data_IF_269293395115
#
_entry.id   IF_269293395115
#
_cell.length_a   1.000
_cell.length_b   1.000
_cell.length_c   1.000
_cell.angle_alpha   90.00
_cell.angle_beta   90.00
_cell.angle_gamma   90.00
#
_symmetry.space_group_name_H-M   'P 1'
#
loop_
_entity.id
_entity.type
_entity.pdbx_description
1 polymer ?
#
# COMPACT_ATOMS: atom_id res chain seq x y z
N UNK A 1 11.67 -36.58 -16.25
CA UNK A 1 12.96 -36.04 -15.92
C UNK A 1 12.53 -34.86 -15.08
N UNK A 2 13.10 -35.48 -13.42
CA UNK A 2 12.51 -34.59 -12.36
C UNK A 2 13.56 -33.55 -12.10
N UNK A 3 13.21 -32.11 -12.08
CA UNK A 3 13.89 -31.14 -11.75
C UNK A 3 14.04 -31.14 -10.20
N UNK A 4 15.34 -31.40 -9.55
CA UNK A 4 15.67 -31.69 -7.84
C UNK A 4 16.14 -29.99 -7.45
N UNK A 5 14.96 -29.59 -6.85
CA UNK A 5 15.47 -28.13 -6.50
C UNK A 5 16.61 -28.39 -5.02
N UNK A 6 17.51 -28.63 -4.98
CA UNK A 6 18.51 -28.82 -3.89
C UNK A 6 18.94 -27.11 -3.56
N UNK A 7 18.72 -27.00 -2.04
CA UNK A 7 18.40 -25.86 -1.83
C UNK A 7 19.76 -25.22 -1.01
N UNK A 8 20.18 -24.25 -1.54
CA UNK A 8 21.45 -23.50 -0.70
C UNK A 8 20.90 -22.82 0.35
N UNK A 9 20.63 -23.47 1.35
CA UNK A 9 21.02 -21.92 2.87
C UNK A 9 22.09 -21.27 2.89
N UNK A 10 22.26 -19.99 2.54
CA UNK A 10 23.78 -19.42 2.97
C UNK A 10 23.84 -19.21 4.75
N UNK A 11 25.42 -19.97 5.12
CA UNK A 11 25.54 -19.85 6.50
C UNK A 11 25.53 -18.58 7.34
N UNK A 12 24.86 -17.66 7.35
CA UNK A 12 24.75 -16.28 7.90
C UNK A 12 23.85 -16.61 8.92
N UNK A 13 23.12 -17.60 8.82
CA UNK A 13 21.87 -17.36 10.15
C UNK A 13 22.51 -17.70 11.89
N UNK A 14 23.52 -16.66 11.77
CA UNK A 14 23.54 -17.16 13.30
C UNK A 14 23.49 -16.41 14.10
N UNK A 15 22.80 -16.32 15.02
CA UNK A 15 22.05 -15.79 16.17
C UNK A 15 22.91 -14.60 16.76
N UNK A 16 21.72 -13.03 16.82
CA UNK A 16 21.54 -12.23 18.06
C UNK A 16 23.00 -11.14 18.01
N UNK A 17 23.08 -9.96 18.90
CA UNK A 17 23.62 -9.37 19.89
C UNK A 17 21.66 -9.18 20.59
N UNK A 18 21.93 -8.09 21.93
CA UNK A 18 20.61 -8.23 22.49
C UNK A 18 20.36 -6.93 22.31
N UNK A 19 18.80 -6.59 22.77
CA UNK A 19 18.32 -4.85 23.01
C UNK A 19 18.74 -4.08 23.58
N UNK A 20 19.45 -3.75 23.56
CA UNK A 20 18.84 -2.27 23.90
C UNK A 20 17.83 -1.73 23.56
N UNK A 21 17.19 -0.91 24.55
CA UNK A 21 16.16 -0.02 24.26
C UNK A 21 16.27 1.12 22.97
N UNK A 22 15.39 0.39 22.47
CA UNK A 22 15.99 1.83 20.90
C UNK A 22 14.35 2.23 20.45
N UNK A 23 14.68 3.40 20.39
CA UNK A 23 13.32 4.21 19.90
C UNK A 23 13.15 3.78 18.66
N UNK A 24 12.17 3.24 18.27
CA UNK A 24 11.09 2.69 17.24
C UNK A 24 10.09 3.88 16.90
N UNK A 25 10.32 4.20 15.58
CA UNK A 25 8.86 5.17 14.89
C UNK A 25 8.26 4.48 13.56
N UNK A 26 7.01 4.42 13.46
CA UNK A 26 6.09 4.54 12.20
C UNK A 26 6.22 5.90 11.90
N UNK A 27 6.60 6.40 10.71
CA UNK A 27 6.39 7.07 10.00
C UNK A 27 5.36 6.64 8.96
N UNK A 28 4.48 7.59 9.34
CA UNK A 28 3.10 7.47 8.03
C UNK A 28 3.06 8.56 7.08
N UNK A 29 3.26 8.25 5.57
CA UNK A 29 3.27 9.53 4.59
C UNK A 29 2.13 9.60 3.95
N UNK A 30 1.48 11.08 4.23
CA UNK A 30 0.14 11.27 3.57
C UNK A 30 0.13 11.01 2.42
N UNK A 31 -0.79 10.75 1.71
CA UNK A 31 -1.13 10.24 0.12
C UNK A 31 -0.58 11.48 -0.84
N UNK A 32 -0.57 12.94 -0.19
CA UNK A 32 -0.32 13.84 -0.52
C UNK A 32 1.21 14.58 -1.04
N UNK A 33 1.95 13.76 0.25
CA UNK A 33 3.80 13.97 0.12
C UNK A 33 4.39 12.80 -0.69
N UNK A 34 3.73 12.43 -1.98
CA UNK A 34 3.97 11.68 -3.36
C UNK A 34 2.78 12.17 -4.30
N UNK A 35 2.70 13.64 -4.41
CA UNK A 35 2.06 14.07 -5.27
C UNK A 35 2.36 15.77 -5.78
N UNK A 36 3.05 16.48 -6.73
CA UNK A 36 3.12 17.77 -6.73
C UNK A 36 2.04 18.80 -6.33
N UNK A 37 2.31 19.71 -5.74
CA UNK A 37 1.22 20.78 -5.25
C UNK A 37 0.60 21.07 -6.25
N UNK A 38 0.70 21.10 -7.26
CA UNK A 38 -0.35 21.54 -8.62
C UNK A 38 -1.43 20.16 -8.39
N UNK A 39 -1.17 19.29 -8.04
CA UNK A 39 -2.29 18.00 -8.37
C UNK A 39 -1.78 17.27 -9.49
N UNK A 40 -0.77 17.46 -10.12
CA UNK A 40 -0.14 16.66 -10.87
C UNK A 40 0.34 15.28 -10.34
N UNK A 41 0.57 14.12 -11.07
CA UNK A 41 0.53 12.86 -10.78
C UNK A 41 1.39 12.15 -11.69
N UNK A 42 2.31 13.04 -12.43
CA UNK A 42 3.58 12.47 -13.25
C UNK A 42 4.45 11.68 -12.42
N UNK A 43 4.85 10.47 -12.88
CA UNK A 43 6.15 9.69 -12.48
C UNK A 43 7.27 10.42 -12.06
N UNK A 44 7.73 11.39 -12.54
CA UNK A 44 8.74 12.34 -12.38
C UNK A 44 8.87 12.96 -10.64
N UNK A 45 7.10 13.48 -10.70
CA UNK A 45 6.69 14.33 -9.42
C UNK A 45 6.28 13.58 -8.42
N UNK A 46 6.50 11.93 -8.35
CA UNK A 46 6.07 11.04 -7.34
C UNK A 46 7.85 11.01 -6.97
N UNK A 47 8.41 10.74 -7.72
CA UNK A 47 10.17 10.69 -7.83
C UNK A 47 10.34 11.78 -6.72
N UNK A 48 10.58 12.95 -7.26
CA UNK A 48 11.27 14.03 -6.68
C UNK A 48 10.13 14.27 -5.33
N UNK A 49 9.30 13.82 -4.95
CA UNK A 49 8.53 13.82 -3.74
C UNK A 49 8.87 12.22 -2.80
N UNK A 50 9.13 11.87 -3.25
CA UNK A 50 9.89 10.82 -2.99
C UNK A 50 10.85 11.09 -2.24
N UNK A 51 12.07 11.56 -3.00
CA UNK A 51 13.54 11.79 -2.54
C UNK A 51 13.57 12.84 -1.83
N UNK A 52 12.39 13.91 -1.71
CA UNK A 52 12.43 15.08 -0.53
C UNK A 52 12.03 14.41 0.65
N UNK A 53 11.32 13.68 1.04
CA UNK A 53 10.85 13.23 1.87
C UNK A 53 11.00 12.06 2.80
N UNK A 54 12.20 11.37 1.74
CA UNK A 54 13.04 10.03 2.45
C UNK A 54 14.44 10.56 2.69
N UNK A 55 14.96 11.98 2.74
CA UNK A 55 16.10 13.22 2.91
C UNK A 55 15.60 12.91 4.25
N UNK A 56 14.69 12.89 4.63
CA UNK A 56 14.23 13.39 6.10
C UNK A 56 14.25 11.88 7.08
N UNK A 57 13.71 11.50 6.33
CA UNK A 57 13.40 10.06 6.60
C UNK A 57 15.49 9.30 7.33
N UNK A 58 15.91 9.39 6.46
CA UNK A 58 16.86 9.01 6.59
C UNK A 58 18.06 10.12 7.43
N UNK A 59 17.49 11.14 7.53
CA UNK A 59 18.39 12.24 8.77
C UNK A 59 17.88 11.08 10.54
N UNK A 60 16.92 10.91 9.97
CA UNK A 60 16.09 9.78 11.59
C UNK A 60 16.65 8.78 11.66
N UNK A 61 16.94 8.40 10.50
CA UNK A 61 18.03 6.58 10.49
C UNK A 61 19.25 7.04 10.68
N UNK A 62 19.93 8.27 10.54
CA UNK A 62 21.25 8.59 11.12
C UNK A 62 21.44 8.69 12.53
N UNK A 63 20.48 9.18 13.64
CA UNK A 63 20.65 9.36 14.51
C UNK A 63 20.19 8.31 15.42
N UNK A 64 19.74 7.36 14.66
CA UNK A 64 20.14 5.70 15.02
C UNK A 64 18.51 5.05 15.61
N UNK A 65 17.78 5.94 15.11
CA UNK A 65 15.97 5.30 15.09
C UNK A 65 15.63 4.28 14.41
N UNK A 66 14.87 3.01 14.35
CA UNK A 66 14.56 2.32 13.75
C UNK A 66 12.94 2.76 12.98
N UNK A 67 12.96 2.71 12.02
CA UNK A 67 11.92 3.36 11.38
C UNK A 67 11.22 1.91 10.44
N UNK A 68 9.90 2.05 10.94
CA UNK A 68 8.61 1.95 9.97
C UNK A 68 7.77 3.07 9.04
N UNK A 69 8.31 2.65 7.98
CA UNK A 69 7.26 4.01 7.45
C UNK A 69 6.10 2.82 6.23
N UNK A 70 4.71 3.99 6.82
CA UNK A 70 3.63 3.76 5.76
C UNK A 70 3.50 4.61 4.88
N UNK A 71 2.21 4.93 4.29
CA UNK A 71 2.20 5.42 3.18
C UNK A 71 0.77 5.48 2.88
N UNK A 72 0.08 6.73 2.39
CA UNK A 72 -1.10 6.50 1.93
C UNK A 72 -1.04 5.74 0.11
N UNK A 73 -2.37 5.70 -0.43
CA UNK A 73 -2.35 5.40 -1.85
C UNK A 73 -3.33 6.07 -2.55
N UNK A 74 -3.95 7.05 -2.05
CA UNK A 74 -5.36 7.80 -2.64
C UNK A 74 -4.97 8.33 -3.94
N UNK A 75 -4.26 9.52 -4.54
CA UNK A 75 -3.89 9.80 -5.99
C UNK A 75 -3.28 8.62 -6.62
N UNK A 76 -2.80 7.30 -5.99
CA UNK A 76 -1.95 6.81 -7.46
C UNK A 76 -3.09 5.52 -7.64
N UNK A 77 -3.71 4.89 -6.52
CA UNK A 77 -5.07 3.85 -6.49
C UNK A 77 -5.90 4.85 -7.68
N UNK A 78 -5.84 5.80 -7.45
CA UNK A 78 -7.04 6.79 -8.21
C UNK A 78 -7.07 6.40 -9.30
N UNK A 79 -5.31 7.00 -10.04
CA UNK A 79 -4.97 6.88 -11.40
C UNK A 79 -5.14 5.35 -12.03
N UNK A 80 -5.00 4.22 -11.16
CA UNK A 80 -5.10 2.71 -11.52
C UNK A 80 -6.38 3.06 -11.66
N UNK A 81 -7.11 2.80 -10.74
CA UNK A 81 -9.19 3.02 -11.71
C UNK A 81 -9.21 3.97 -12.62
N UNK A 82 -8.87 5.16 -12.96
CA UNK A 82 -8.72 5.60 -14.31
C UNK A 82 -8.38 4.88 -15.67
N UNK A 83 -7.62 4.42 -15.67
CA UNK A 83 -6.51 3.10 -16.42
C UNK A 83 -7.32 1.70 -16.42
N UNK A 84 -8.02 1.03 -15.29
CA UNK A 84 -8.95 0.25 -15.72
C UNK A 84 -10.31 0.96 -16.16
N UNK A 85 -10.79 1.81 -15.87
CA UNK A 85 -12.15 2.55 -16.53
C UNK A 85 -12.23 2.43 -17.89
N UNK A 86 -11.10 3.49 -18.44
CA UNK A 86 -10.41 3.37 -19.78
C UNK A 86 -10.15 2.31 -20.52
N UNK A 87 -9.94 1.14 -20.09
CA UNK A 87 -9.42 0.32 -20.65
C UNK A 87 -10.50 -1.07 -20.21
N UNK A 88 -11.60 -1.18 -19.71
CA UNK A 88 -12.55 -1.90 -19.50
C UNK A 88 -13.11 -2.58 -20.92
N UNK A 89 -13.27 -1.39 -21.91
CA UNK A 89 -13.74 -2.46 -23.12
C UNK A 89 -13.09 -3.09 -24.07
N UNK A 90 -11.39 -3.12 -23.68
CA UNK A 90 -10.61 -3.76 -24.37
C UNK A 90 -9.90 -5.00 -23.25
N UNK A 91 -10.19 -5.08 -22.00
CA UNK A 91 -9.12 -5.75 -21.04
C UNK A 91 -10.11 -5.77 -19.90
N UNK A 92 -10.75 -6.36 -19.45
CA UNK A 92 -11.30 -6.70 -17.92
C UNK A 92 -10.75 -5.55 -16.54
N UNK A 93 -11.40 -5.33 -16.21
CA UNK A 93 -10.54 -4.45 -14.74
C UNK A 93 -10.67 -5.38 -13.78
N UNK A 94 -9.38 -5.13 -13.13
CA UNK A 94 -8.57 -5.80 -11.81
C UNK A 94 -9.56 -5.03 -10.97
N UNK A 95 -9.70 -6.09 -9.77
CA UNK A 95 -10.53 -5.66 -8.44
C UNK A 95 -9.48 -4.71 -7.87
N UNK A 96 -9.99 -3.76 -6.73
CA UNK A 96 -9.52 -3.08 -5.86
C UNK A 96 -8.74 -3.57 -5.21
N UNK A 97 -9.02 -4.15 -4.52
CA UNK A 97 -7.41 -5.38 -3.54
C UNK A 97 -6.15 -5.34 -4.56
N UNK A 98 -6.29 -5.68 -6.01
CA UNK A 98 -5.05 -6.10 -6.53
C UNK A 98 -4.31 -5.08 -7.05
N UNK A 99 -5.85 -3.07 -7.09
CA UNK A 99 -5.12 -2.32 -7.09
C UNK A 99 -4.19 -1.59 -6.39
N UNK A 100 -4.74 -2.20 -5.13
CA UNK A 100 -4.27 -1.58 -3.41
C UNK A 100 -2.60 -2.29 -3.94
N UNK A 101 -2.48 -3.77 -4.03
CA UNK A 101 -1.48 -4.40 -4.31
C UNK A 101 -0.44 -3.67 -5.04
N UNK A 102 -0.79 -3.53 -6.26
CA UNK A 102 0.38 -2.87 -6.89
C UNK A 102 0.71 -1.32 -6.67
N UNK A 103 -0.76 -0.57 -6.03
CA UNK A 103 0.41 0.78 -5.37
C UNK A 103 0.82 0.46 -4.21
N UNK A 104 1.25 -0.69 -3.41
CA UNK A 104 2.25 -1.22 -2.94
C UNK A 104 3.47 -1.51 -3.35
N UNK A 105 3.58 -2.32 -4.10
CA UNK A 105 4.91 -2.54 -4.99
C UNK A 105 5.24 -1.16 -5.31
N UNK A 106 4.58 -0.27 -6.65
CA UNK A 106 5.03 0.86 -7.22
C UNK A 106 5.47 2.20 -6.28
N UNK A 107 4.96 2.69 -5.08
CA UNK A 107 5.27 3.09 -3.75
C UNK A 107 6.64 2.38 -3.25
N UNK A 108 6.53 1.59 -2.65
CA UNK A 108 7.64 0.74 -2.04
C UNK A 108 8.79 1.14 -3.04
N UNK A 109 8.75 0.27 -4.38
CA UNK A 109 10.10 0.96 -4.97
C UNK A 109 10.74 2.19 -5.35
N UNK A 110 9.33 3.48 -5.81
CA UNK A 110 10.05 4.31 -5.28
C UNK A 110 10.26 4.90 -3.99
N UNK A 111 10.10 4.93 -2.99
CA UNK A 111 10.43 5.14 -1.56
C UNK A 111 11.71 4.44 -1.50
N UNK A 112 12.27 3.14 -1.64
CA UNK A 112 12.86 1.97 -1.04
C UNK A 112 14.34 3.21 -1.95
N UNK A 113 14.27 3.44 -3.63
CA UNK A 113 15.20 3.75 -4.43
C UNK A 113 15.84 5.10 -3.78
N UNK A 114 14.61 6.27 -3.26
CA UNK A 114 14.81 7.53 -2.83
C UNK A 114 15.43 7.42 -1.35
N UNK A 115 15.44 6.58 -0.04
CA UNK A 115 16.01 6.18 0.32
C UNK A 115 17.32 5.53 0.41
N UNK A 116 17.51 4.34 -0.21
CA UNK A 116 18.47 3.95 -0.24
C UNK A 116 19.86 4.86 -0.76
N UNK A 117 19.37 5.95 -1.90
CA UNK A 117 20.05 7.14 -2.17
C UNK A 117 20.51 8.34 -0.87
N UNK A 118 19.16 8.42 0.08
CA UNK A 118 19.96 9.27 0.73
C UNK A 118 20.50 8.83 2.12
N UNK A 119 20.32 7.22 2.09
CA UNK A 119 21.25 6.56 2.96
C UNK A 119 22.95 6.53 2.96
N UNK A 120 23.04 6.03 1.21
CA UNK A 120 24.30 6.52 0.60
C UNK A 120 24.82 7.46 0.88
N UNK A 121 24.25 8.73 0.34
CA UNK A 121 25.04 10.02 0.71
C UNK A 121 25.35 10.14 1.88
N UNK A 122 25.01 9.38 2.88
CA UNK A 122 25.35 9.33 4.57
C UNK A 122 26.16 8.58 4.73
N UNK A 123 26.75 7.78 3.95
CA UNK A 123 27.41 6.72 4.31
C UNK A 123 26.55 5.59 5.17
N UNK A 124 25.19 5.92 5.23
CA UNK A 124 25.02 4.32 5.90
C UNK A 124 24.51 3.36 5.08
N UNK A 125 24.72 2.15 5.85
CA UNK A 125 24.83 0.67 4.80
C UNK A 125 22.99 0.02 5.28
N UNK A 126 22.56 0.56 5.56
CA UNK A 126 21.23 0.30 6.05
C UNK A 126 20.46 0.09 4.90
N UNK A 127 19.75 -1.07 5.54
CA UNK A 127 19.39 -1.90 3.92
C UNK A 127 17.40 -1.77 4.27
N UNK A 128 16.46 -1.41 3.32
CA UNK A 128 15.70 -1.32 3.07
C UNK A 128 14.50 -2.20 2.47
N UNK A 129 13.57 -2.42 2.62
CA UNK A 129 12.58 -3.29 2.37
C UNK A 129 11.26 -3.09 2.54
N UNK A 130 10.47 -3.67 0.87
CA UNK A 130 8.76 -2.95 1.24
C UNK A 130 8.49 -4.33 1.30
N UNK A 131 7.00 -4.35 2.05
CA UNK A 131 6.79 -5.89 2.57
C UNK A 131 5.11 -5.47 1.97
N UNK A 132 5.09 -6.36 0.88
CA UNK A 132 3.38 -6.40 0.45
C UNK A 132 2.74 -6.68 1.71
N UNK A 133 1.72 -6.13 2.44
CA UNK A 133 0.96 -6.11 3.62
C UNK A 133 -0.17 -6.12 3.48
N UNK A 134 -1.11 -7.19 3.85
CA UNK A 134 -2.56 -7.47 3.77
C UNK A 134 -2.84 -7.37 5.61
N UNK A 135 -4.43 -7.15 4.81
CA UNK A 135 -4.64 -6.16 6.48
C UNK A 135 -6.38 -6.76 6.31
N UNK A 136 -6.66 -7.89 7.41
CA UNK A 136 -7.88 -8.71 8.26
C UNK A 136 -8.75 -7.50 8.62
N UNK A 137 -10.16 -7.91 7.59
CA UNK A 137 -11.41 -7.42 7.57
C UNK A 137 -12.46 -7.83 8.01
N UNK A 138 -13.11 -7.61 8.53
CA UNK A 138 -14.60 -8.57 9.21
C UNK A 138 -15.57 -8.63 7.95
N UNK A 139 -15.75 -10.00 7.28
CA UNK A 139 -16.63 -9.70 6.40
C UNK A 139 -18.35 -9.57 6.45
N UNK A 140 -18.07 -9.66 7.83
CA UNK A 140 -19.64 -9.06 8.14
C UNK A 140 -19.83 -7.69 8.53
N UNK A 141 -18.44 -7.33 8.45
CA UNK A 141 -18.83 -5.46 8.52
C UNK A 141 -19.96 -4.99 8.28
N UNK A 142 -20.59 -4.13 8.25
CA UNK A 142 -22.07 -3.18 8.19
C UNK A 142 -20.99 -2.76 6.65
N UNK A 143 -20.01 -2.00 6.44
CA UNK A 143 -19.67 -1.13 5.32
C UNK A 143 -19.79 -1.93 3.96
N UNK A 144 -19.79 -3.31 3.90
CA UNK A 144 -20.46 -4.52 2.93
C UNK A 144 -21.31 -4.18 2.35
N UNK A 145 -21.96 -4.42 3.23
CA UNK A 145 -24.13 -4.07 2.56
C UNK A 145 -24.01 -3.02 2.52
N UNK A 146 -23.58 -1.62 2.73
CA UNK A 146 -23.61 -0.24 2.41
C UNK A 146 -22.52 0.41 2.14
N UNK A 147 -21.64 0.33 1.13
CA UNK A 147 -20.59 0.75 0.40
C UNK A 147 -21.17 2.41 0.34
N UNK A 148 -20.53 3.47 1.20
CA UNK A 148 -20.85 4.50 1.39
C UNK A 148 -19.29 5.88 1.00
N UNK A 149 -18.00 4.96 0.81
CA UNK A 149 -16.71 5.49 0.77
C UNK A 149 -16.58 6.12 -0.67
N UNK A 150 -16.65 7.23 -1.24
CA UNK A 150 -16.27 7.71 -3.02
C UNK A 150 -14.94 7.29 -2.83
N UNK A 151 -14.43 6.74 -4.40
CA UNK A 151 -13.33 6.80 -4.78
C UNK A 151 -13.63 6.94 -6.25
N UNK A 152 -11.95 7.58 -6.96
CA UNK A 152 -12.45 7.24 -8.48
C UNK A 152 -12.91 9.09 -8.80
N UNK A 153 -13.11 9.65 -9.84
CA UNK A 153 -13.53 10.50 -10.58
C UNK A 153 -14.80 10.39 -10.71
N UNK A 154 -15.39 11.54 -11.11
CA UNK A 154 -17.19 11.17 -11.45
C UNK A 154 -17.07 10.85 -12.87
N UNK A 155 -17.92 9.99 -13.21
CA UNK A 155 -18.49 9.32 -14.51
C UNK A 155 -20.19 10.07 -15.27
N UNK A 156 -20.55 10.01 -16.47
CA UNK A 156 -21.49 10.21 -16.77
C UNK A 156 -22.04 8.37 -16.32
N UNK A 157 -23.72 8.81 -16.52
CA UNK A 157 -23.89 7.42 -16.62
C UNK A 157 -23.69 6.55 -17.48
N UNK A 158 -23.88 6.67 -18.63
CA UNK A 158 -23.24 5.35 -19.53
C UNK A 158 -21.75 4.94 -19.45
N UNK A 159 -21.08 5.71 -18.77
CA UNK A 159 -19.75 5.09 -18.57
C UNK A 159 -19.89 4.42 -17.00
N UNK A 160 -20.68 4.69 -15.93
CA UNK A 160 -20.71 4.41 -15.10
C UNK A 160 -21.36 2.53 -15.20
N UNK A 161 -22.58 2.74 -16.10
CA UNK A 161 -23.31 1.81 -16.33
C UNK A 161 -22.65 0.70 -17.00
N UNK A 162 -21.39 0.92 -18.01
CA UNK A 162 -20.36 -0.31 -18.01
C UNK A 162 -19.60 -0.84 -17.50
N UNK A 163 -19.18 -0.17 -16.37
CA UNK A 163 -18.89 -0.59 -14.58
C UNK A 163 -19.30 -1.15 -13.80
N UNK A 164 -20.86 -0.98 -13.82
CA UNK A 164 -21.93 -1.47 -12.74
C UNK A 164 -22.13 -3.22 -13.35
N UNK A 165 -22.46 -3.16 -15.09
CA UNK A 165 -22.18 -3.99 -15.58
C UNK A 165 -20.54 -5.12 -15.12
N UNK A 166 -19.88 -4.65 -14.66
CA UNK A 166 -18.59 -5.43 -14.30
C UNK A 166 -18.54 -5.53 -12.49
N UNK A 167 -19.67 -5.29 -12.08
CA UNK A 167 -20.38 -5.61 -10.66
C UNK A 167 -19.56 -4.83 -9.51
N UNK A 168 -19.47 -3.31 -10.23
CA UNK A 168 -18.69 -1.84 -9.33
C UNK A 168 -20.33 -1.34 -9.05
N UNK A 169 -19.95 -0.67 -7.92
CA UNK A 169 -20.94 0.36 -7.52
C UNK A 169 -20.79 1.36 -7.41
N UNK A 170 -21.97 1.96 -7.67
CA UNK A 170 -21.74 3.72 -7.98
C UNK A 170 -22.94 3.91 -7.45
N UNK A 171 -22.50 5.38 -7.18
CA UNK A 171 -23.91 6.47 -6.58
C UNK A 171 -23.81 7.44 -7.34
N UNK A 172 -25.39 7.73 -7.25
CA UNK A 172 -25.55 9.27 -8.47
C UNK A 172 -25.34 10.12 -7.24
N UNK A 173 -24.99 11.09 -7.97
CA UNK A 173 -24.29 12.76 -7.51
C UNK A 173 -24.89 13.89 -8.07
N UNK A 174 -26.08 13.53 -8.97
CA UNK A 174 -26.66 14.58 -9.32
C UNK A 174 -25.58 15.29 -10.69
N UNK A 175 -25.91 16.22 -10.67
CA UNK A 175 -24.94 17.25 -11.98
C UNK A 175 -23.78 16.76 -12.05
N UNK A 176 -22.86 16.02 -10.65
CA UNK A 176 -21.57 16.06 -10.41
C UNK A 176 -21.37 14.71 -11.47
N UNK A 177 -22.73 13.63 -11.83
CA UNK A 177 -22.32 12.87 -12.38
C UNK A 177 -22.39 11.75 -11.10
N UNK A 178 -22.04 10.39 -11.88
CA UNK A 178 -22.07 8.99 -10.70
C UNK A 178 -20.48 8.98 -10.07
N UNK A 179 -20.28 8.55 -9.14
CA UNK A 179 -19.02 8.56 -8.37
C UNK A 179 -18.75 6.74 -7.87
N UNK A 180 -18.18 6.16 -8.26
CA UNK A 180 -17.71 5.11 -7.63
C UNK A 180 -17.72 5.16 -5.97
N UNK A 181 -18.47 3.99 -5.02
CA UNK A 181 -18.66 3.72 -3.96
C UNK A 181 -18.19 2.37 -3.37
N UNK A 182 -17.04 2.07 -2.45
CA UNK A 182 -16.57 1.20 -1.67
C UNK A 182 -16.68 0.68 -0.39
N UNK A 183 -16.65 -0.56 0.25
CA UNK A 183 -16.57 -0.45 1.31
C UNK A 183 -15.32 0.35 1.66
N UNK A 184 -15.87 0.21 3.25
CA UNK A 184 -14.38 0.92 4.48
C UNK A 184 -14.36 1.05 5.37
N UNK A 185 -14.24 -1.04 5.86
CA UNK A 185 -14.66 -1.62 6.65
C UNK A 185 -13.38 -1.83 8.21
N UNK A 186 -13.49 -1.40 9.04
CA UNK A 186 -12.69 -1.45 9.68
C UNK A 186 -11.05 -2.37 10.27
N UNK A 187 -9.97 -2.19 10.36
CA UNK A 187 -9.29 -3.19 9.84
C UNK A 187 -8.56 -3.52 11.35
N UNK A 188 -9.06 -5.03 11.78
CA UNK A 188 -8.71 -5.94 12.58
C UNK A 188 -7.38 -6.20 12.47
N UNK A 189 -6.76 -6.84 11.80
CA UNK A 189 -5.26 -7.32 11.87
C UNK A 189 -4.44 -7.00 11.03
N UNK A 190 -3.28 -6.46 10.80
CA UNK A 190 -2.07 -6.58 10.20
C UNK A 190 -1.56 -7.94 10.21
N UNK A 191 -1.59 -8.53 8.93
CA UNK A 191 -1.22 -10.04 9.09
C UNK A 191 0.06 -10.39 9.01
N UNK A 192 1.23 -9.40 8.15
CA UNK A 192 2.25 -9.58 7.66
C UNK A 192 2.97 -8.77 8.79
N UNK A 193 2.46 -8.41 9.87
CA UNK A 193 3.48 -7.74 10.88
C UNK A 193 4.25 -8.29 11.73
N UNK A 194 4.74 -9.43 12.01
CA UNK A 194 5.73 -10.26 12.53
C UNK A 194 6.47 -10.27 11.51
N UNK A 195 6.84 -10.32 10.18
CA UNK A 195 7.52 -10.17 9.10
C UNK A 195 7.98 -9.04 9.00
N UNK A 196 7.59 -7.80 9.47
CA UNK A 196 7.95 -6.29 9.05
C UNK A 196 8.83 -6.03 10.44
N UNK A 197 8.12 -7.11 11.76
CA UNK A 197 8.72 -7.01 13.08
C UNK A 197 10.14 -7.42 12.77
N UNK A 198 10.29 -8.61 12.65
CA UNK A 198 11.47 -9.42 12.03
C UNK A 198 12.56 -8.41 11.67
N UNK A 199 12.28 -7.58 10.07
CA UNK A 199 12.94 -6.98 9.52
C UNK A 199 13.53 -5.40 10.12
N UNK A 200 13.01 -5.23 11.45
CA UNK A 200 13.36 -3.92 11.64
C UNK A 200 14.15 -4.35 12.84
N UNK A 201 13.90 -5.80 13.65
CA UNK A 201 14.62 -6.35 14.23
C UNK A 201 16.36 -6.49 13.85
N UNK A 202 16.05 -6.81 12.74
CA UNK A 202 17.42 -6.99 11.60
C UNK A 202 18.06 -5.49 11.22
N UNK A 203 17.79 -4.57 11.64
CA UNK A 203 17.80 -3.08 11.28
C UNK A 203 17.74 -2.81 9.96
N UNK A 204 16.61 -3.40 9.07
CA UNK A 204 15.92 -3.30 7.36
C UNK A 204 15.14 -1.68 8.17
N UNK A 205 15.20 -0.66 7.19
CA UNK A 205 14.13 0.65 7.26
C UNK A 205 13.14 -0.33 6.65
N UNK A 206 12.03 -0.49 7.21
CA UNK A 206 10.72 -1.21 6.27
C UNK A 206 9.67 -0.46 5.94
N UNK A 207 9.33 -0.45 4.74
CA UNK A 207 8.07 0.16 3.85
C UNK A 207 7.15 -0.76 4.12
N UNK A 208 6.19 -0.65 4.55
CA UNK A 208 4.65 -1.80 5.06
C UNK A 208 3.49 -0.69 5.05
N UNK A 209 2.21 -1.56 4.87
CA UNK A 209 0.82 -1.06 5.07
C UNK A 209 0.46 -0.21 4.18
N UNK A 210 1.35 -0.31 2.82
CA UNK A 210 1.29 1.14 2.29
C UNK A 210 -0.35 1.05 1.55
N UNK A 211 -1.25 2.33 1.71
CA UNK A 211 -2.95 2.90 1.62
C UNK A 211 -3.38 2.04 3.01
N UNK A 212 -2.86 1.74 3.75
CA UNK A 212 -3.74 0.83 4.98
C UNK A 212 -4.00 -0.83 4.62
N UNK A 213 -2.56 -1.25 3.94
CA UNK A 213 -3.13 -2.91 3.56
C UNK A 213 -3.77 -3.43 2.54
N UNK A 214 -3.52 -4.34 1.84
CA UNK A 214 -4.85 -4.81 1.18
C UNK A 214 -5.74 -5.63 2.30
N UNK A 215 -7.15 -5.32 1.63
CA UNK A 215 -8.21 -5.54 2.61
C UNK A 215 -8.51 -7.70 2.28
N UNK A 216 -8.17 -8.23 3.28
CA UNK A 216 -8.98 -9.93 2.82
C UNK A 216 -9.67 -9.71 4.21
N UNK A 217 -10.56 -10.83 3.16
CA UNK A 217 -11.03 -12.15 5.00
C UNK A 217 -10.80 -13.26 4.97
N UNK A 218 -11.16 -14.08 5.92
CA UNK A 218 -10.82 -14.85 6.46
C UNK A 218 -12.13 -15.96 6.02
N UNK A 219 -11.97 -16.86 4.60
CA UNK A 219 -12.82 -18.00 4.97
C UNK A 219 -12.82 -19.04 6.08
N UNK A 220 -13.80 -20.04 5.70
CA UNK A 220 -14.40 -20.78 6.92
C UNK A 220 -12.96 -21.92 6.81
N UNK A 221 -12.36 -22.76 5.52
CA UNK A 221 -11.59 -23.09 5.54
C UNK A 221 -10.06 -22.84 6.06
N UNK A 222 -10.34 -21.57 6.63
CA UNK A 222 -8.69 -20.51 6.92
C UNK A 222 -8.19 -19.52 6.00
N UNK A 223 -8.07 -20.53 4.66
CA UNK A 223 -7.86 -19.32 4.00
C UNK A 223 -8.39 -17.91 3.28
N UNK A 224 -7.46 -17.11 3.03
CA UNK A 224 -7.27 -15.84 2.83
C UNK A 224 -7.90 -15.21 1.33
N UNK A 225 -8.88 -14.52 1.39
CA UNK A 225 -9.05 -13.71 0.22
C UNK A 225 -9.06 -12.71 -0.03
N UNK A 226 -8.96 -11.87 -0.83
CA UNK A 226 -9.19 -10.83 -0.91
C UNK A 226 -10.39 -9.68 -1.42
N UNK A 227 -10.47 -8.75 -0.76
CA UNK A 227 -11.92 -8.08 -1.07
C UNK A 227 -11.83 -6.90 -1.41
N UNK A 228 -12.94 -6.23 -2.03
CA UNK A 228 -12.82 -4.50 -2.47
C UNK A 228 -13.21 -3.80 -1.69
N UNK A 229 -12.61 -2.98 -1.15
CA UNK A 229 -12.36 -2.27 0.14
C UNK A 229 -11.07 -1.24 0.21
N UNK A 230 -11.28 0.05 1.00
CA UNK A 230 -10.15 0.70 1.29
C UNK A 230 -10.26 0.72 2.68
N UNK A 231 -9.08 0.22 3.51
CA UNK A 231 -9.25 0.96 4.93
C UNK A 231 -8.37 2.27 4.76
N UNK A 232 -9.39 2.69 6.00
CA UNK A 232 -8.28 3.75 6.36
C UNK A 232 -7.31 4.24 7.27
N UNK A 233 -5.85 4.59 6.36
CA UNK A 233 -4.98 4.50 6.43
C UNK A 233 -4.38 4.97 8.38
N UNK A 234 -5.20 5.69 8.35
CA UNK A 234 -5.35 6.36 9.98
C UNK A 234 -5.72 5.58 11.02
N UNK A 235 -6.30 4.48 9.99
CA UNK A 235 -7.07 3.28 11.75
C UNK A 235 -6.11 2.20 11.54
N UNK A 236 -5.54 2.25 10.84
CA UNK A 236 -4.52 1.11 10.14
C UNK A 236 -3.08 0.94 10.58
N UNK A 237 -2.63 2.21 11.07
CA UNK A 237 -1.18 2.52 11.31
C UNK A 237 -0.77 2.08 12.59
#
# INVERSE_FOLDING_TARGET
MSASWVGWVHPAWRARPRRVARVRVLVALGGNAMTAADGGARPEDQIAAAALAMASVAELVADGVDIVLTHGNGPQVGNLLVKNELAAAVVPPVPLDWCGAQTQGTLGFILMNALDAALAARGLRRQTATIVTRTLVDLDDPAFQRPTKPIGRYLPRDEAEVLMGHGQHFADRGERGWRRVVASPEPKQIIDADAVTTLVDHRFVVIANGGGGIPVVRNDDGSLRGVEAVIDKDLGA
#
